data_IF_505504151051
#
_entry.id   IF_505504151051
#
_cell.length_a   1.000
_cell.length_b   1.000
_cell.length_c   1.000
_cell.angle_alpha   90.00
_cell.angle_beta   90.00
_cell.angle_gamma   90.00
#
_symmetry.space_group_name_H-M   'P 1'
#
loop_
_entity.id
_entity.type
_entity.pdbx_description
1 polymer ?
#
# COMPACT_ATOMS: atom_id res chain seq x y z
N UNK A 1 -6.79 3.34 -8.12
CA UNK A 1 -5.23 3.72 -7.48
C UNK A 1 -4.76 2.47 -8.12
N UNK A 2 -4.46 1.20 -8.04
CA UNK A 2 -4.36 -0.04 -8.51
C UNK A 2 -3.57 0.52 -9.92
N UNK A 3 -4.16 1.18 -10.93
CA UNK A 3 -3.85 1.57 -12.31
C UNK A 3 -2.25 2.83 -12.05
N UNK A 4 -3.25 3.50 -11.42
CA UNK A 4 -2.14 4.79 -11.32
C UNK A 4 -0.74 4.17 -10.75
N UNK A 5 -0.78 3.60 -9.60
CA UNK A 5 0.17 3.19 -8.86
C UNK A 5 1.41 2.17 -10.16
N UNK A 6 0.51 1.17 -11.05
CA UNK A 6 1.20 0.43 -11.35
C UNK A 6 2.19 1.29 -13.20
N UNK A 7 0.82 2.49 -13.36
CA UNK A 7 1.70 2.87 -14.56
C UNK A 7 2.73 3.99 -13.83
N UNK A 8 2.87 4.13 -12.36
CA UNK A 8 4.21 4.70 -12.04
C UNK A 8 5.46 3.63 -11.86
N UNK A 9 4.77 2.18 -11.40
CA UNK A 9 5.88 1.17 -11.39
C UNK A 9 6.69 1.24 -12.88
N UNK A 10 5.80 0.91 -14.40
CA UNK A 10 6.33 0.91 -15.29
C UNK A 10 7.48 1.80 -15.98
N UNK A 11 6.60 3.04 -15.95
CA UNK A 11 7.75 4.28 -15.59
C UNK A 11 8.94 5.06 -14.87
N UNK A 12 8.56 5.08 -13.32
CA UNK A 12 9.95 5.85 -12.81
C UNK A 12 10.81 4.70 -12.64
N UNK A 13 11.92 4.49 -13.29
CA UNK A 13 13.52 3.82 -13.14
C UNK A 13 14.09 4.67 -11.33
N UNK A 14 13.70 3.90 -10.44
CA UNK A 14 14.42 4.59 -9.08
C UNK A 14 14.65 3.73 -7.91
N UNK A 15 16.01 3.81 -7.81
CA UNK A 15 16.25 2.99 -6.26
C UNK A 15 15.33 3.30 -4.99
N UNK A 16 15.09 4.64 -4.93
CA UNK A 16 14.12 5.22 -3.64
C UNK A 16 12.82 4.63 -3.70
N UNK A 17 12.58 3.88 -2.12
CA UNK A 17 11.30 2.99 -2.19
C UNK A 17 9.52 4.12 -2.34
N UNK A 18 9.00 3.71 -3.55
CA UNK A 18 7.92 4.58 -4.33
C UNK A 18 6.77 3.56 -2.99
N UNK A 19 5.65 4.52 -2.35
CA UNK A 19 4.58 3.54 -1.59
C UNK A 19 3.56 4.44 -1.74
N UNK A 20 2.86 3.94 -2.33
CA UNK A 20 1.21 4.18 -2.92
C UNK A 20 0.26 3.85 -1.20
N UNK A 21 -0.93 5.12 -1.42
CA UNK A 21 -1.43 4.57 -0.01
C UNK A 21 -2.84 5.56 0.19
N UNK A 22 -4.29 5.06 1.20
CA UNK A 22 -5.17 6.24 1.06
C UNK A 22 -6.18 5.84 2.34
N UNK A 23 -7.69 5.83 2.17
CA UNK A 23 -8.61 5.97 2.88
C UNK A 23 -9.72 5.24 2.51
N UNK A 24 -10.69 4.26 3.16
CA UNK A 24 -11.79 3.87 2.56
C UNK A 24 -12.61 5.00 2.98
N UNK A 25 -12.53 5.16 4.47
CA UNK A 25 -13.48 6.19 5.17
C UNK A 25 -12.83 7.83 4.79
N UNK A 26 -13.42 8.91 4.72
CA UNK A 26 -13.57 10.20 4.78
C UNK A 26 -13.14 10.68 6.09
N UNK A 27 -12.32 11.67 6.18
CA UNK A 27 -11.66 11.94 7.29
C UNK A 27 -12.59 12.33 8.64
N UNK A 28 -13.45 12.41 8.16
CA UNK A 28 -14.95 12.98 9.32
C UNK A 28 -15.28 11.80 9.76
N UNK A 29 -15.14 10.45 9.18
CA UNK A 29 -16.01 9.75 9.47
C UNK A 29 -14.92 9.15 10.83
N UNK A 30 -16.47 7.94 12.17
CA UNK A 30 -15.76 7.08 12.87
C UNK A 30 -14.99 6.13 12.14
N UNK A 31 -13.28 6.15 13.46
CA UNK A 31 -12.68 4.35 12.45
C UNK A 31 -11.53 5.09 11.34
N UNK A 32 -11.64 6.62 10.65
CA UNK A 32 -11.03 7.13 9.75
C UNK A 32 -9.61 5.94 9.37
N UNK A 33 -9.48 5.94 8.53
CA UNK A 33 -8.24 4.27 8.27
C UNK A 33 -7.17 5.43 7.55
N UNK A 34 -7.28 6.27 7.18
CA UNK A 34 -6.15 7.02 6.57
C UNK A 34 -4.98 7.26 7.21
N UNK A 35 -5.57 7.68 8.89
CA UNK A 35 -3.97 8.04 9.56
C UNK A 35 -3.00 6.97 9.93
N UNK A 36 -3.49 5.57 10.52
CA UNK A 36 -2.94 4.33 10.15
C UNK A 36 -1.97 3.74 9.02
N UNK A 37 -3.07 3.82 7.75
CA UNK A 37 -2.52 3.95 6.38
C UNK A 37 -1.46 4.55 5.65
N UNK A 38 -1.32 5.88 6.10
CA UNK A 38 -0.10 6.89 6.16
C UNK A 38 0.76 6.53 6.64
N UNK A 39 0.70 6.17 8.31
CA UNK A 39 1.54 5.43 8.84
C UNK A 39 2.20 4.74 8.57
N UNK A 40 1.71 3.51 8.26
CA UNK A 40 2.18 2.43 7.63
C UNK A 40 2.84 2.25 6.26
N UNK A 41 2.19 3.54 5.48
CA UNK A 41 3.21 3.50 4.17
C UNK A 41 4.22 4.50 4.42
N UNK A 42 4.67 5.48 5.17
CA UNK A 42 5.64 6.11 5.83
C UNK A 42 6.85 4.96 6.40
N UNK A 43 5.91 4.26 7.49
CA UNK A 43 7.11 3.30 7.45
C UNK A 43 7.56 2.00 6.27
N UNK A 44 6.86 1.43 5.76
CA UNK A 44 7.17 1.07 4.54
C UNK A 44 8.18 1.72 3.87
N UNK A 45 8.05 3.19 3.30
CA UNK A 45 8.58 3.79 2.94
C UNK A 45 10.39 4.33 2.84
N UNK A 46 10.14 4.16 4.50
CA UNK A 46 11.49 3.90 5.43
C UNK A 46 12.38 2.88 5.83
N UNK A 47 11.42 1.69 5.03
CA UNK A 47 12.46 0.28 5.62
C UNK A 47 13.19 0.27 4.67
N UNK A 48 14.65 -0.32 4.78
CA UNK A 48 15.54 -0.46 3.73
C UNK A 48 15.10 -2.09 3.06
N UNK A 49 13.85 -2.69 3.36
CA UNK A 49 13.55 -4.20 2.84
C UNK A 49 12.65 -3.67 1.38
N UNK A 50 12.00 -2.44 1.77
CA UNK A 50 11.08 -2.18 0.50
C UNK A 50 12.00 -1.67 -0.70
N UNK A 51 13.61 -1.30 -0.46
CA UNK A 51 14.31 -0.94 -2.09
C UNK A 51 14.36 -2.31 -2.85
N UNK A 52 14.14 -1.88 -3.90
CA UNK A 52 14.17 -2.67 -5.04
C UNK A 52 13.04 -3.69 -5.27
N UNK A 53 12.37 -3.40 -4.56
CA UNK A 53 10.69 -3.87 -4.82
C UNK A 53 9.48 -3.13 -5.87
N UNK A 54 10.01 -2.28 -6.31
CA UNK A 54 8.89 -1.89 -7.43
C UNK A 54 7.88 -1.00 -6.25
N UNK A 55 7.42 -0.14 -7.03
CA UNK A 55 6.09 0.67 -6.70
C UNK A 55 5.39 -0.39 -5.33
N UNK A 56 4.86 0.16 -4.26
CA UNK A 56 4.07 -0.70 -3.71
C UNK A 56 3.38 0.07 -3.35
N UNK A 57 2.06 -1.09 -2.55
CA UNK A 57 0.92 -0.11 -1.95
C UNK A 57 0.49 -0.62 -0.63
N UNK A 58 0.14 0.21 0.19
CA UNK A 58 0.12 -0.22 1.76
C UNK A 58 -1.49 0.32 1.82
N UNK A 59 -1.94 -0.83 2.49
CA UNK A 59 -3.60 -0.30 3.47
C UNK A 59 -3.83 -1.41 3.92
N UNK A 60 -4.56 -1.05 4.85
CA UNK A 60 -4.62 -2.36 6.31
C UNK A 60 -3.60 -3.57 6.68
N UNK A 61 -2.86 -2.27 7.01
CA UNK A 61 -1.15 -3.12 7.65
C UNK A 61 -0.86 -4.01 6.38
N UNK A 62 -1.56 -4.16 5.08
CA UNK A 62 -1.02 -5.04 4.53
C UNK A 62 -0.16 -4.49 3.19
N UNK A 63 1.21 -4.65 3.21
CA UNK A 63 2.34 -4.35 1.53
C UNK A 63 2.13 -4.83 0.71
N UNK A 64 1.71 -4.54 -0.69
CA UNK A 64 1.10 -5.29 -1.92
C UNK A 64 2.68 -4.95 -2.70
N UNK A 65 3.09 -5.62 -4.01
CA UNK A 65 2.96 -5.03 -5.28
C UNK A 65 1.80 -4.56 -6.02
N UNK A 66 2.48 -3.73 -6.69
CA UNK A 66 1.25 -3.10 -7.93
C UNK A 66 0.97 -3.92 -8.96
N UNK A 67 1.59 -4.35 -9.25
CA UNK A 67 1.52 -5.08 -10.44
C UNK A 67 0.38 -6.34 -10.42
N UNK A 68 0.04 -6.73 -9.11
CA UNK A 68 -1.11 -8.07 -8.87
C UNK A 68 -1.96 -7.26 -7.89
N UNK A 69 -2.12 -6.36 -7.40
CA UNK A 69 -3.08 -5.75 -6.40
C UNK A 69 -4.14 -5.34 -7.27
N UNK A 70 -5.11 -5.34 -6.53
CA UNK A 70 -6.71 -5.31 -7.01
C UNK A 70 -7.76 -4.59 -5.89
N UNK A 71 -8.38 -4.06 -6.06
CA UNK A 71 -9.78 -2.91 -5.02
C UNK A 71 -10.92 -4.05 -5.28
N UNK A 72 -11.07 -5.13 -4.40
CA UNK A 72 -12.28 -5.96 -4.45
C UNK A 72 -13.07 -6.02 -4.01
N UNK A 73 -13.04 -4.65 -2.78
CA UNK A 73 -14.30 -4.35 -1.96
C UNK A 73 -14.51 -2.85 -2.14
N UNK A 74 -15.62 -2.30 -2.67
CA UNK A 74 -15.71 -0.89 -2.86
C UNK A 74 -16.03 0.27 -1.52
N UNK A 75 -16.27 -1.17 -0.41
CA UNK A 75 -16.59 -0.06 1.00
C UNK A 75 -15.47 -0.71 2.45
N UNK A 76 -15.53 -2.22 2.22
CA UNK A 76 -14.79 -2.13 3.41
C UNK A 76 -13.04 -2.05 3.46
N UNK A 77 -12.59 -2.15 4.82
CA UNK A 77 -11.13 -1.44 5.11
C UNK A 77 -10.13 -2.26 4.72
N UNK A 78 -10.54 -3.50 4.65
CA UNK A 78 -9.40 -4.55 3.92
C UNK A 78 -10.07 -4.56 2.08
N UNK A 79 -9.70 -3.31 1.44
CA UNK A 79 -10.35 -3.33 0.37
C UNK A 79 -9.64 -3.67 -1.41
N UNK A 80 -7.95 -3.64 -0.47
CA UNK A 80 -6.88 -4.24 -1.68
C UNK A 80 -6.88 -5.75 -1.40
N UNK A 81 -6.39 -6.47 -2.10
CA UNK A 81 -6.02 -7.70 -2.87
C UNK A 81 -5.21 -7.98 -3.56
N UNK A 82 -4.10 -9.07 -3.64
CA UNK A 82 -3.17 -9.54 -3.97
C UNK A 82 -3.95 -10.64 -5.07
N UNK A 83 -3.82 -10.59 -6.24
CA UNK A 83 -4.78 -11.90 -6.65
C UNK A 83 -4.36 -13.16 -6.88
N UNK A 84 -2.66 -13.27 -7.41
CA UNK A 84 -2.11 -14.43 -7.65
C UNK A 84 -1.11 -14.88 -6.05
N UNK A 85 -0.45 -13.91 -5.73
CA UNK A 85 0.72 -13.87 -4.71
C UNK A 85 0.40 -13.66 -3.47
N UNK A 86 -0.26 -12.65 -3.15
CA UNK A 86 -0.82 -12.36 -1.18
C UNK A 86 -0.09 -10.99 -0.98
N UNK A 87 -0.09 -10.50 -0.37
CA UNK A 87 0.84 -9.43 0.06
C UNK A 87 2.44 -9.87 0.54
N UNK A 88 3.12 -8.98 0.37
CA UNK A 88 4.94 -9.08 0.10
C UNK A 88 4.81 -9.06 2.06
N UNK A 89 4.24 -8.10 2.42
CA UNK A 89 5.03 -8.36 3.97
C UNK A 89 3.16 -7.35 4.76
N UNK A 90 3.55 -7.33 6.09
CA UNK A 90 2.67 -6.74 6.37
C UNK A 90 3.44 -5.41 7.78
N UNK A 91 2.59 -4.39 8.29
CA UNK A 91 3.03 -3.65 9.00
C UNK A 91 2.28 -3.84 10.36
N UNK A 92 3.40 -4.28 11.32
CA UNK A 92 2.81 -4.48 13.03
C UNK A 92 3.94 -3.89 13.93
N UNK A 93 3.05 -3.24 14.93
CA UNK A 93 4.14 -2.75 16.06
C UNK A 93 4.96 -1.58 15.58
N UNK A 94 4.88 -0.86 14.81
CA UNK A 94 5.75 0.09 14.07
C UNK A 94 6.75 -0.43 13.25
N UNK A 95 6.89 -1.86 12.43
CA UNK A 95 7.68 -2.56 11.51
C UNK A 95 7.25 -2.56 10.36
N UNK A 96 7.79 -3.54 9.67
CA UNK A 96 7.93 -3.57 8.12
C UNK A 96 7.93 -4.88 8.11
#
# INVERSE_FOLDING_TARGET
MEETSYFVDLLLDTPVPVVFTGSQLSSQDLGYDGFSNIRDAVLTAASDDSAGKGTLLVFNQCIFTVNDVVKNNSIGLHAFESVNAGPLGVTYGGRV
#
